data_IF_273806120978
#
_entry.id   IF_273806120978
#
_cell.length_a   1.000
_cell.length_b   1.000
_cell.length_c   1.000
_cell.angle_alpha   90.00
_cell.angle_beta   90.00
_cell.angle_gamma   90.00
#
_symmetry.space_group_name_H-M   'P 1'
#
loop_
_entity.id
_entity.type
_entity.pdbx_description
1 polymer ?
#
# COMPACT_ATOMS: atom_id res chain seq x y z
N UNK A 1 12.53 -6.30 10.05
CA UNK A 1 12.21 -7.88 9.23
C UNK A 1 10.68 -7.78 8.52
N UNK A 2 10.69 -8.31 7.64
CA UNK A 2 9.67 -8.18 6.94
C UNK A 2 9.09 -8.19 5.97
N UNK A 3 8.48 -8.26 4.98
CA UNK A 3 8.20 -7.35 3.60
C UNK A 3 7.45 -5.81 4.29
N UNK A 4 7.41 -5.11 5.29
CA UNK A 4 6.69 -4.11 5.15
C UNK A 4 7.83 -3.47 5.45
N UNK A 5 9.41 -3.52 5.73
CA UNK A 5 10.74 -2.89 5.43
C UNK A 5 11.25 -3.11 4.55
N UNK A 6 10.72 -4.00 3.71
CA UNK A 6 11.73 -4.56 2.39
C UNK A 6 11.13 -4.49 0.81
N UNK A 7 9.86 -3.92 0.76
CA UNK A 7 9.44 -3.35 -0.28
C UNK A 7 9.92 -2.13 -1.53
N UNK A 8 9.16 -2.09 -2.22
CA UNK A 8 10.21 -1.20 -3.65
C UNK A 8 9.69 0.57 -2.79
N UNK A 9 9.07 0.33 -1.55
CA UNK A 9 8.61 1.91 -1.41
C UNK A 9 7.90 2.85 -2.12
N UNK A 10 6.96 1.89 -2.38
CA UNK A 10 5.86 2.82 -3.24
C UNK A 10 4.62 3.10 -2.51
N UNK A 11 4.33 4.33 -2.26
CA UNK A 11 3.05 5.07 -1.36
C UNK A 11 2.25 4.89 -2.31
N UNK A 12 1.27 4.26 -2.80
CA UNK A 12 -0.22 4.79 -3.77
C UNK A 12 -1.42 3.85 -3.60
N UNK A 13 -2.19 4.77 -3.72
CA UNK A 13 -3.86 4.01 -2.80
C UNK A 13 -4.60 3.49 -4.10
N UNK A 14 -4.24 2.05 -4.42
CA UNK A 14 -4.49 1.32 -5.88
C UNK A 14 -5.56 0.50 -4.54
N UNK A 15 -6.33 -0.07 -5.74
CA UNK A 15 -7.15 -1.79 -4.88
C UNK A 15 -5.67 -2.93 -4.70
N UNK A 16 -5.88 -3.54 -3.76
CA UNK A 16 -5.58 -4.73 -4.05
C UNK A 16 -6.37 -6.20 -4.65
N UNK A 17 -7.37 -5.87 -5.59
CA UNK A 17 -8.15 -6.63 -6.16
C UNK A 17 -9.05 -6.02 -7.40
N UNK A 18 -9.32 -6.91 -8.64
CA UNK A 18 -10.25 -6.16 -9.20
C UNK A 18 -11.44 -5.28 -8.73
N UNK A 19 -12.17 -4.67 -9.23
CA UNK A 19 -13.44 -4.13 -8.74
C UNK A 19 -14.53 -5.19 -9.12
N UNK A 20 -14.40 -5.95 -10.16
CA UNK A 20 -15.08 -7.12 -9.92
C UNK A 20 -15.27 -8.01 -8.52
N UNK A 21 -14.53 -8.28 -8.42
CA UNK A 21 -14.07 -8.98 -7.10
C UNK A 21 -14.98 -8.56 -5.95
N UNK A 22 -14.95 -6.71 -6.06
CA UNK A 22 -15.67 -6.66 -4.96
C UNK A 22 -17.17 -6.41 -4.77
N UNK A 23 -17.61 -6.18 -5.96
CA UNK A 23 -18.92 -6.52 -6.58
C UNK A 23 -19.51 -7.32 -6.41
N UNK A 24 -18.77 -8.95 -6.95
CA UNK A 24 -18.94 -10.27 -6.27
C UNK A 24 -19.05 -10.35 -5.29
N UNK A 25 -18.36 -10.04 -4.30
CA UNK A 25 -18.35 -10.18 -2.99
C UNK A 25 -19.70 -9.03 -2.32
N UNK A 26 -20.70 -8.70 -2.51
CA UNK A 26 -21.51 -8.25 -2.27
C UNK A 26 -21.68 -6.54 -2.54
N UNK A 27 -20.36 -5.84 -2.76
CA UNK A 27 -20.50 -4.74 -2.91
C UNK A 27 -21.33 -3.58 -4.37
N UNK A 28 -21.30 -2.38 -4.21
CA UNK A 28 -21.84 -1.78 -4.58
C UNK A 28 -21.02 -1.01 -5.89
N UNK A 29 -21.64 -0.52 -7.07
CA UNK A 29 -20.94 0.46 -7.73
C UNK A 29 -20.63 1.63 -7.05
N UNK A 30 -21.49 2.28 -6.28
CA UNK A 30 -20.97 3.44 -5.20
C UNK A 30 -20.26 3.48 -4.23
N UNK A 31 -20.27 2.34 -3.47
CA UNK A 31 -18.89 1.79 -2.45
C UNK A 31 -17.80 1.15 -3.04
N UNK A 32 -17.48 0.78 -4.37
CA UNK A 32 -16.14 0.54 -4.53
C UNK A 32 -15.72 2.00 -5.20
N UNK A 33 -16.63 3.05 -5.67
CA UNK A 33 -15.96 4.39 -6.08
C UNK A 33 -15.47 5.35 -4.65
N UNK A 34 -16.35 5.20 -3.43
CA UNK A 34 -15.96 5.35 -2.45
C UNK A 34 -14.66 5.08 -1.80
N UNK A 35 -14.59 3.50 -1.77
CA UNK A 35 -13.78 2.94 -1.26
C UNK A 35 -11.91 3.39 -2.22
N UNK A 36 -12.12 3.39 -3.32
CA UNK A 36 -11.06 3.80 -4.66
C UNK A 36 -10.65 5.49 -4.17
N UNK A 37 -11.83 6.11 -3.57
CA UNK A 37 -11.34 7.59 -3.04
C UNK A 37 -10.89 8.00 -1.61
N UNK A 38 -11.40 7.18 -0.96
CA UNK A 38 -10.54 6.76 0.06
C UNK A 38 -8.98 6.14 0.40
N UNK A 39 -9.04 4.87 -0.41
CA UNK A 39 -7.82 4.81 -0.59
C UNK A 39 -6.59 5.66 -1.29
N UNK A 40 -7.08 6.27 -2.31
CA UNK A 40 -6.22 7.57 -2.87
C UNK A 40 -5.70 8.69 -1.79
N UNK A 41 -6.83 9.06 -1.05
CA UNK A 41 -6.54 10.07 0.43
C UNK A 41 -5.79 9.36 1.69
N UNK A 42 -5.37 7.98 1.54
CA UNK A 42 -4.64 7.33 2.31
C UNK A 42 -2.62 7.84 1.96
N UNK A 43 -2.33 7.67 0.72
CA UNK A 43 -1.30 8.22 0.50
C UNK A 43 -1.25 10.41 1.30
N UNK A 44 -2.18 11.10 1.11
CA UNK A 44 -1.59 12.24 1.72
C UNK A 44 -1.98 12.31 3.72
N UNK A 45 -2.73 10.78 4.09
CA UNK A 45 -2.85 10.69 5.25
C UNK A 45 -1.86 10.10 6.02
N UNK A 46 -0.79 9.31 5.23
CA UNK A 46 0.22 9.11 5.27
C UNK A 46 1.29 9.70 5.92
N UNK A 47 1.68 10.58 5.01
CA UNK A 47 2.50 11.70 4.72
C UNK A 47 2.13 12.20 5.90
N UNK A 48 0.92 13.42 6.39
CA UNK A 48 0.58 13.89 7.26
C UNK A 48 1.14 13.37 8.39
N UNK A 49 0.44 12.04 8.73
CA UNK A 49 1.18 11.30 10.23
C UNK A 49 2.38 11.18 10.32
N UNK A 50 3.19 10.84 9.17
CA UNK A 50 4.41 10.81 8.97
C UNK A 50 5.39 12.22 9.67
N UNK A 51 4.65 13.35 9.06
CA UNK A 51 5.04 14.82 9.62
C UNK A 51 5.04 15.05 10.67
N UNK A 52 3.72 14.90 11.20
CA UNK A 52 2.95 14.90 12.83
C UNK A 52 3.89 14.02 13.99
N UNK A 53 4.37 12.78 13.27
CA UNK A 53 5.16 12.05 14.32
C UNK A 53 6.35 12.24 14.20
N UNK A 54 7.14 12.98 13.43
CA UNK A 54 8.30 13.52 13.29
C UNK A 54 9.07 11.70 12.61
N UNK A 55 8.22 11.47 11.81
CA UNK A 55 9.04 10.32 11.13
C UNK A 55 9.90 10.82 9.81
N UNK A 56 11.31 10.23 10.33
CA UNK A 56 12.34 10.73 9.15
C UNK A 56 12.01 9.34 7.77
N UNK A 57 11.30 9.07 7.00
CA UNK A 57 11.35 8.01 6.28
C UNK A 57 11.48 8.77 5.07
N UNK A 58 12.10 9.64 4.08
CA UNK A 58 12.66 10.18 3.05
C UNK A 58 11.09 10.09 2.11
N UNK A 59 9.99 10.35 2.57
CA UNK A 59 9.24 10.23 1.94
C UNK A 59 9.10 11.45 0.55
N UNK A 60 8.87 11.52 -0.58
CA UNK A 60 9.14 12.31 -1.54
C UNK A 60 7.85 12.04 -2.18
N UNK A 61 6.86 13.20 -2.23
CA UNK A 61 5.46 13.01 -2.86
C UNK A 61 6.09 13.04 -4.40
N UNK A 62 5.72 12.32 -5.56
CA UNK A 62 5.73 12.09 -7.00
C UNK A 62 5.15 11.72 -7.63
N UNK A 63 5.29 11.16 -8.81
CA UNK A 63 4.33 10.65 -10.03
C UNK A 63 4.58 9.23 -10.15
N UNK A 64 3.76 7.95 -10.30
CA UNK A 64 4.11 7.39 -10.77
C UNK A 64 3.86 6.76 -12.13
N UNK A 65 4.45 6.22 -12.82
CA UNK A 65 4.93 6.45 -14.65
C UNK A 65 5.22 4.65 -14.87
N UNK A 66 4.03 4.13 -15.48
CA UNK A 66 4.09 3.07 -16.56
C UNK A 66 4.54 3.49 -17.16
N UNK A 67 5.34 2.64 -17.78
CA UNK A 67 5.93 2.97 -19.77
C UNK A 67 5.27 1.79 -20.25
N UNK A 68 4.59 1.87 -21.13
CA UNK A 68 4.70 1.21 -22.87
C UNK A 68 5.84 1.11 -23.66
N UNK A 69 6.34 0.33 -24.24
CA UNK A 69 7.58 -0.02 -25.10
C UNK A 69 6.93 -1.33 -25.99
N UNK A 70 5.78 -1.81 -26.07
CA UNK A 70 5.09 -2.14 -27.29
C UNK A 70 3.50 -2.03 -27.61
N UNK A 71 3.01 -1.99 -28.98
CA UNK A 71 1.80 -1.22 -29.51
C UNK A 71 0.62 -2.30 -28.00
N UNK A 72 0.99 -3.42 -28.26
CA UNK A 72 0.36 -4.17 -26.98
C UNK A 72 -0.02 -3.48 -26.00
N UNK A 73 1.26 -3.36 -24.96
CA UNK A 73 1.11 -2.33 -23.64
C UNK A 73 0.55 -1.32 -23.70
N UNK A 74 0.72 -0.33 -25.18
CA UNK A 74 0.06 0.61 -24.79
C UNK A 74 -1.71 0.80 -25.21
N UNK A 75 -2.21 0.14 -25.59
CA UNK A 75 -3.57 -0.43 -25.83
C UNK A 75 -3.83 -1.22 -24.58
N UNK A 76 -3.31 -2.27 -23.86
CA UNK A 76 -4.01 -2.33 -22.56
C UNK A 76 -4.10 -0.78 -21.26
N UNK A 77 -2.77 -0.17 -21.59
CA UNK A 77 -2.55 1.00 -20.73
C UNK A 77 -3.84 1.98 -20.93
N UNK A 78 -4.37 2.08 -22.26
CA UNK A 78 -5.45 2.86 -22.54
C UNK A 78 -6.68 2.30 -21.95
N UNK A 79 -6.87 1.03 -22.18
CA UNK A 79 -8.00 0.18 -21.24
C UNK A 79 -8.19 0.85 -19.73
N UNK A 80 -6.40 0.59 -19.37
CA UNK A 80 -6.69 0.82 -17.60
C UNK A 80 -7.06 2.36 -17.54
N UNK A 81 -6.51 3.55 -18.76
CA UNK A 81 -6.86 4.74 -18.15
C UNK A 81 -8.45 4.88 -18.20
N UNK A 82 -8.89 4.51 -19.58
CA UNK A 82 -10.46 4.37 -19.61
C UNK A 82 -11.14 3.78 -18.51
N UNK A 83 -10.60 2.80 -18.12
CA UNK A 83 -11.36 1.96 -16.55
C UNK A 83 -11.38 2.90 -15.80
N UNK A 84 -10.09 3.44 -14.90
CA UNK A 84 -9.85 4.47 -14.51
C UNK A 84 -10.83 5.35 -14.25
N UNK A 85 -11.03 6.33 -15.54
CA UNK A 85 -12.00 7.37 -15.41
C UNK A 85 -13.49 7.13 -15.17
N UNK A 86 -13.84 6.06 -15.77
CA UNK A 86 -14.98 4.85 -15.93
C UNK A 86 -15.37 4.80 -14.54
N UNK A 87 -14.50 4.46 -13.90
CA UNK A 87 -14.69 4.43 -12.33
C UNK A 87 -14.49 5.29 -11.15
N UNK A 88 -14.25 6.80 -11.85
CA UNK A 88 -14.31 7.87 -11.15
C UNK A 88 -13.13 8.24 -10.65
N UNK A 89 -11.80 7.83 -11.14
CA UNK A 89 -10.62 8.52 -11.02
C UNK A 89 -10.61 9.84 -11.78
N UNK A 90 -10.40 10.91 -10.97
CA UNK A 90 -10.56 11.78 -11.63
C UNK A 90 -8.73 12.28 -12.56
N UNK A 91 -9.53 13.16 -13.79
CA UNK A 91 -8.69 12.71 -14.82
C UNK A 91 -7.38 13.91 -14.09
N UNK A 92 -7.11 14.75 -13.50
CA UNK A 92 -6.20 15.30 -12.70
C UNK A 92 -5.17 13.98 -11.35
N UNK A 93 -5.46 12.92 -11.85
CA UNK A 93 -4.57 12.12 -11.01
C UNK A 93 -4.46 10.75 -12.17
N UNK A 94 -5.13 11.10 -13.45
CA UNK A 94 -4.46 10.28 -14.20
C UNK A 94 -4.44 10.36 -15.65
N UNK A 95 -2.99 10.68 -15.79
CA UNK A 95 -3.50 11.15 -17.70
C UNK A 95 -2.28 9.91 -18.43
N UNK A 96 -2.91 10.10 -19.37
CA UNK A 96 -1.99 9.45 -20.94
C UNK A 96 -1.01 9.90 -21.61
N UNK A 97 0.64 10.12 -21.66
CA UNK A 97 1.32 10.56 -22.57
C UNK A 97 2.11 10.07 -23.93
N UNK A 98 2.29 10.80 -24.44
CA UNK A 98 3.35 10.07 -25.66
C UNK A 98 4.61 10.15 -25.73
N UNK A 99 5.78 9.68 -26.11
CA UNK A 99 6.75 9.14 -26.01
C UNK A 99 7.48 10.29 -25.79
N UNK A 100 7.13 11.08 -26.76
CA UNK A 100 8.30 12.19 -26.62
C UNK A 100 8.22 13.13 -25.40
N UNK A 101 6.96 13.08 -24.58
CA UNK A 101 6.72 13.57 -23.70
C UNK A 101 7.63 12.88 -21.92
N UNK A 102 6.79 11.25 -22.74
CA UNK A 102 7.60 10.51 -21.73
C UNK A 102 8.84 10.54 -21.75
N UNK A 103 10.23 10.37 -22.84
CA UNK A 103 11.54 10.79 -23.02
C UNK A 103 11.57 11.78 -21.63
N UNK A 104 10.93 13.19 -22.35
CA UNK A 104 11.90 14.07 -21.05
C UNK A 104 11.58 13.89 -19.95
N UNK A 105 10.73 12.98 -19.62
CA UNK A 105 10.70 12.94 -18.27
C UNK A 105 11.71 11.48 -17.40
N UNK A 106 12.20 10.63 -18.43
CA UNK A 106 12.44 9.07 -18.35
C UNK A 106 13.29 8.56 -19.55
N UNK A 107 14.20 8.15 -19.43
CA UNK A 107 15.16 7.89 -20.83
C UNK A 107 14.84 5.89 -20.91
N UNK A 108 13.60 5.54 -21.11
CA UNK A 108 13.65 3.81 -21.27
C UNK A 108 13.82 3.74 -23.10
N UNK A 109 14.65 2.55 -23.12
CA UNK A 109 14.61 1.98 -24.42
C UNK A 109 13.09 1.76 -25.21
N UNK A 110 13.06 1.40 -26.40
CA UNK A 110 11.64 1.68 -26.82
C UNK A 110 10.00 1.86 -26.29
N UNK A 111 10.38 3.08 -25.39
CA UNK A 111 9.21 3.37 -25.56
C UNK A 111 8.51 4.43 -25.77
N UNK A 112 7.53 3.97 -26.13
CA UNK A 112 6.28 4.90 -26.80
C UNK A 112 5.39 5.45 -26.08
N UNK A 113 5.17 5.14 -25.09
CA UNK A 113 4.11 6.00 -24.39
C UNK A 113 3.90 5.81 -22.92
N UNK A 114 3.27 6.37 -21.99
CA UNK A 114 3.03 6.28 -20.35
C UNK A 114 2.04 6.39 -19.67
N UNK A 115 1.49 5.89 -18.83
CA UNK A 115 0.64 6.19 -17.92
C UNK A 115 1.10 6.93 -16.69
N UNK A 116 0.39 8.10 -16.56
CA UNK A 116 1.23 8.75 -14.99
C UNK A 116 -0.11 8.64 -14.18
N UNK A 117 0.35 8.33 -13.07
CA UNK A 117 -0.33 8.49 -12.18
C UNK A 117 -0.02 9.09 -10.98
N UNK A 118 -0.93 10.61 -10.75
CA UNK A 118 -0.42 11.70 -10.05
C UNK A 118 -1.03 11.30 -8.35
N UNK A 119 -0.04 12.24 -7.12
CA UNK A 119 -0.66 11.86 -6.13
C UNK A 119 -0.70 10.60 -5.61
N UNK A 120 1.18 10.04 -5.50
CA UNK A 120 1.77 8.65 -5.04
C UNK A 120 2.88 9.94 -4.37
N UNK A 121 3.68 8.43 -3.82
CA UNK A 121 5.06 9.03 -3.09
C UNK A 121 5.81 7.88 -3.16
N UNK A 122 7.29 8.46 -2.88
CA UNK A 122 8.31 6.99 -2.55
C UNK A 122 8.65 7.42 -1.13
N UNK A 123 8.89 6.35 -0.35
CA UNK A 123 9.16 6.10 0.61
C UNK A 123 10.46 5.35 1.24
N UNK A 124 10.59 5.45 2.58
CA UNK A 124 12.14 4.49 2.71
C UNK A 124 11.40 3.21 3.75
N UNK A 125 10.80 2.31 3.25
CA UNK A 125 9.80 1.41 3.96
C UNK A 125 10.34 1.09 5.36
N UNK A 126 12.21 0.91 5.64
CA UNK A 126 12.40 0.59 6.73
C UNK A 126 12.58 1.36 7.87
N UNK A 127 12.56 3.07 7.13
CA UNK A 127 12.66 4.20 8.22
C UNK A 127 11.27 4.40 8.38
N UNK A 128 10.03 4.37 7.76
CA UNK A 128 8.65 4.11 8.03
C UNK A 128 8.61 3.52 9.15
N UNK A 129 8.44 1.95 9.26
CA UNK A 129 8.07 1.22 9.76
C UNK A 129 8.71 0.84 11.22
N UNK A 130 10.39 1.55 11.35
CA UNK A 130 10.85 1.87 12.62
C UNK A 130 10.48 3.15 13.48
N UNK A 131 9.72 4.32 11.93
CA UNK A 131 9.89 5.73 13.11
C UNK A 131 8.23 5.26 13.15
N UNK A 132 7.47 4.54 12.87
CA UNK A 132 6.35 4.47 13.35
C UNK A 132 6.35 3.44 14.57
N UNK A 133 7.11 2.07 15.09
CA UNK A 133 7.51 1.69 16.16
C UNK A 133 7.67 2.73 17.03
N UNK A 134 8.88 3.75 17.25
CA UNK A 134 9.19 4.67 18.29
C UNK A 134 8.24 5.30 18.12
N UNK A 135 7.42 6.30 17.75
CA UNK A 135 6.25 6.61 17.83
C UNK A 135 4.65 6.40 19.00
N UNK A 136 4.46 5.37 18.51
CA UNK A 136 3.70 4.24 19.25
C UNK A 136 3.88 4.03 20.61
N UNK A 137 5.67 3.61 20.86
CA UNK A 137 6.43 3.80 21.95
C UNK A 137 6.13 4.77 22.78
N UNK A 138 6.52 6.11 22.09
CA UNK A 138 5.77 7.34 23.07
C UNK A 138 4.56 7.73 23.39
N UNK A 139 3.51 6.80 22.68
CA UNK A 139 2.48 6.84 23.09
C UNK A 139 1.91 5.72 24.47
N UNK A 140 3.21 5.28 24.79
CA UNK A 140 2.76 4.10 25.65
C UNK A 140 2.60 3.08 25.45
N UNK A 141 2.49 2.73 23.86
CA UNK A 141 2.48 1.03 23.48
C UNK A 141 3.80 0.59 23.81
N UNK A 142 3.48 -1.26 24.10
CA UNK A 142 4.80 -1.61 24.71
C UNK A 142 5.16 -2.61 23.32
N UNK A 143 6.30 -2.49 22.99
CA UNK A 143 6.68 -3.76 21.50
C UNK A 143 7.58 -4.82 22.44
N UNK A 144 7.52 -6.04 22.35
CA UNK A 144 8.21 -6.84 22.76
C UNK A 144 9.40 -7.50 21.20
N UNK A 145 10.02 -7.29 21.07
CA UNK A 145 10.63 -8.15 20.20
C UNK A 145 11.49 -9.31 20.93
N UNK A 146 11.68 -9.70 20.01
CA UNK A 146 12.22 -11.84 20.16
C UNK A 146 11.32 -12.87 20.72
N UNK A 147 10.42 -12.09 20.89
CA UNK A 147 8.73 -12.71 21.69
C UNK A 147 7.91 -13.50 20.31
N UNK A 148 8.66 -14.70 20.59
CA UNK A 148 7.51 -15.76 19.34
C UNK A 148 6.66 -15.66 19.68
N UNK A 149 5.33 -15.62 18.99
CA UNK A 149 3.64 -16.13 19.50
C UNK A 149 3.92 -17.93 19.23
N UNK A 150 3.31 -18.25 20.18
CA UNK A 150 3.31 -20.05 20.30
C UNK A 150 1.78 -20.52 20.03
N UNK A 151 1.37 -19.78 20.99
CA UNK A 151 -0.60 -19.82 20.59
C UNK A 151 -1.49 -18.50 21.01
N UNK A 152 -2.38 -18.83 20.50
CA UNK A 152 -3.13 -17.91 20.36
C UNK A 152 -5.02 -18.59 21.07
N UNK A 153 -5.40 -17.62 21.94
CA UNK A 153 -6.61 -18.16 22.73
C UNK A 153 -7.18 -17.17 22.50
N UNK A 154 -8.55 -17.39 23.25
CA UNK A 154 -9.60 -16.06 23.16
C UNK A 154 -8.80 -15.04 24.52
N UNK A 155 -8.39 -14.04 23.97
CA UNK A 155 -8.25 -12.80 25.38
C UNK A 155 -6.77 -13.41 26.10
N UNK A 156 -5.62 -14.32 25.38
CA UNK A 156 -4.74 -14.67 25.40
C UNK A 156 -3.81 -14.97 24.65
N UNK A 157 -2.70 -14.31 24.29
CA UNK A 157 -1.42 -14.85 23.75
C UNK A 157 -0.40 -15.64 24.30
N UNK A 158 0.11 -16.71 24.01
CA UNK A 158 1.24 -17.36 24.52
C UNK A 158 2.32 -17.06 23.66
N UNK A 159 3.61 -16.73 24.32
CA UNK A 159 4.63 -16.30 23.70
C UNK A 159 6.05 -17.57 24.57
N UNK A 160 7.35 -17.60 23.62
CA UNK A 160 8.23 -17.81 24.46
C UNK A 160 8.77 -16.98 25.24
N UNK A 161 8.34 -16.28 25.82
CA UNK A 161 8.76 -15.26 27.39
C UNK A 161 7.71 -15.27 28.16
N UNK A 162 6.42 -15.68 27.58
CA UNK A 162 5.44 -15.93 28.81
C UNK A 162 3.85 -15.71 28.09
N UNK A 163 3.12 -15.28 29.24
CA UNK A 163 1.59 -14.98 28.57
C UNK A 163 0.94 -13.66 28.57
N UNK A 164 0.66 -13.09 27.48
CA UNK A 164 -0.10 -11.95 27.55
C UNK A 164 -1.54 -11.93 27.41
N UNK A 165 -2.66 -11.18 28.59
CA UNK A 165 -3.93 -11.08 28.58
C UNK A 165 -4.44 -9.70 28.10
N UNK A 166 -5.23 -9.72 27.19
CA UNK A 166 -6.29 -8.50 26.52
C UNK A 166 -7.59 -8.80 26.45
N UNK A 167 -8.52 -8.35 26.73
CA UNK A 167 -9.96 -8.34 26.05
C UNK A 167 -9.88 -8.52 24.76
N UNK A 168 -9.02 -7.99 23.82
CA UNK A 168 -8.68 -7.83 22.33
C UNK A 168 -7.69 -8.14 21.88
N UNK A 169 -7.64 -9.23 21.11
CA UNK A 169 -6.47 -9.73 20.47
C UNK A 169 -6.72 -9.69 18.82
N UNK A 170 -5.54 -8.41 18.49
CA UNK A 170 -5.62 -8.29 16.59
C UNK A 170 -4.33 -9.40 16.77
N UNK A 171 -4.57 -10.12 15.57
CA UNK A 171 -3.84 -10.69 14.85
C UNK A 171 -3.14 -10.37 13.63
N UNK A 172 -1.66 -9.83 13.26
CA UNK A 172 -1.68 -8.41 12.14
C UNK A 172 -0.18 -9.26 11.84
N UNK A 173 -0.61 -10.60 11.66
CA UNK A 173 0.64 -11.14 11.30
C UNK A 173 1.62 -11.69 9.46
N UNK A 174 0.37 -11.26 8.72
CA UNK A 174 0.58 -11.34 7.14
C UNK A 174 0.49 -12.86 6.94
N UNK A 175 2.07 -13.06 5.77
CA UNK A 175 1.69 -14.12 5.84
C UNK A 175 2.83 -15.18 6.85
N UNK A 176 3.03 -14.63 7.87
CA UNK A 176 3.21 -15.75 8.99
C UNK A 176 2.30 -16.20 9.63
N UNK A 177 1.18 -15.60 9.38
CA UNK A 177 0.43 -16.36 10.01
C UNK A 177 0.37 -18.18 9.47
N UNK A 178 0.85 -18.07 8.54
CA UNK A 178 0.58 -19.96 7.97
C UNK A 178 1.55 -20.56 9.36
N UNK A 179 2.42 -20.22 9.79
CA UNK A 179 3.12 -20.73 10.98
C UNK A 179 3.20 -20.83 12.15
N UNK A 180 1.79 -19.85 12.54
CA UNK A 180 1.26 -19.83 13.77
C UNK A 180 0.59 -21.58 14.16
N UNK A 181 0.60 -22.28 15.09
CA UNK A 181 -0.81 -23.70 15.18
C UNK A 181 -1.25 -22.93 15.38
N UNK A 182 -2.24 -24.38 14.18
CA UNK A 182 -3.73 -24.25 14.28
C UNK A 182 -4.13 -22.71 13.35
N UNK A 183 -3.41 -22.72 12.64
CA UNK A 183 -3.55 -21.43 11.30
C UNK A 183 -2.82 -22.25 10.13
N UNK A 184 -2.25 -22.81 10.19
CA UNK A 184 -1.70 -23.18 8.74
C UNK A 184 -2.89 -23.78 8.04
N UNK A 185 -2.60 -23.57 6.54
CA UNK A 185 -3.77 -23.87 5.44
C UNK A 185 -3.19 -24.68 4.61
#
# INVERSE_FOLDING_TARGET
>A
FGASGRNGGWLTGGFSWSREKYLAAGGTREGVIAMGRALRGTVDEVIRVAEEQGISADILPTDGLTVACTPAQLERMRATYEEEVAWGTPKSRIEMIGGSEMRARIKVKDAIGALVTHGVARVQPARLVRGLAAAVERLGVQIWEQTAVTGLEKGRVHTTCGTVTAPVIVRATEGFTAGLPGHSR
#
